data_IF_701666318492
#
_entry.id   IF_701666318492
#
_cell.length_a   1.000
_cell.length_b   1.000
_cell.length_c   1.000
_cell.angle_alpha   90.00
_cell.angle_beta   90.00
_cell.angle_gamma   90.00
#
_symmetry.space_group_name_H-M   'P 1'
#
loop_
_entity.id
_entity.type
_entity.pdbx_description
1 polymer ?
#
# COMPACT_ATOMS: atom_id res chain seq x y z
N UNK A 1 -2.71 -2.44 18.31
CA UNK A 1 -2.77 -3.30 17.50
C UNK A 1 -3.82 -3.46 16.28
N UNK A 2 -4.90 -3.08 16.98
CA UNK A 2 -6.25 -3.19 16.25
C UNK A 2 -6.12 -2.40 14.92
N UNK A 3 -5.41 -0.98 14.84
CA UNK A 3 -5.10 -0.27 13.85
C UNK A 3 -4.52 -0.69 12.17
N UNK A 4 -3.58 -2.00 12.62
CA UNK A 4 -2.49 -3.01 11.63
C UNK A 4 -3.51 -3.86 11.18
N UNK A 5 -4.81 -3.81 11.82
CA UNK A 5 -5.83 -4.79 10.90
C UNK A 5 -6.18 -4.38 9.83
N UNK A 6 -6.65 -2.98 9.32
CA UNK A 6 -7.11 -2.26 8.56
C UNK A 6 -6.16 -2.01 7.46
N UNK A 7 -4.19 -2.11 7.74
CA UNK A 7 -3.55 -2.25 6.66
C UNK A 7 -3.85 -4.10 6.35
N UNK A 8 -3.66 -5.08 7.29
CA UNK A 8 -3.80 -6.09 6.55
C UNK A 8 -5.13 -6.15 5.82
N UNK A 9 -6.16 -6.15 6.27
CA UNK A 9 -7.08 -6.32 5.24
C UNK A 9 -7.42 -5.89 3.84
N UNK A 10 -7.12 -4.82 4.10
CA UNK A 10 -6.42 -3.52 2.55
C UNK A 10 -5.36 -4.69 1.89
N UNK A 11 -4.23 -5.12 2.39
CA UNK A 11 -3.29 -6.06 1.77
C UNK A 11 -4.02 -7.24 0.83
N UNK A 12 -4.59 -8.33 1.62
CA UNK A 12 -5.56 -9.47 1.38
C UNK A 12 -6.28 -8.57 0.34
N UNK A 13 -6.83 -7.73 0.37
CA UNK A 13 -8.17 -7.16 -0.58
C UNK A 13 -7.49 -6.92 -1.77
N UNK A 14 -6.09 -6.22 -2.00
CA UNK A 14 -5.51 -5.86 -3.05
C UNK A 14 -4.75 -7.36 -3.46
N UNK A 15 -4.46 -7.76 -2.76
CA UNK A 15 -3.56 -9.14 -3.09
C UNK A 15 -4.81 -10.03 -4.32
N UNK A 16 -5.93 -10.40 -3.49
CA UNK A 16 -7.35 -10.83 -4.43
C UNK A 16 -7.88 -9.78 -5.90
N UNK A 17 -6.96 -8.59 -5.73
CA UNK A 17 -7.39 -7.87 -7.40
C UNK A 17 -8.68 -7.05 -7.14
N UNK A 18 -8.68 -7.14 -5.73
CA UNK A 18 -10.08 -6.39 -5.35
C UNK A 18 -9.32 -4.36 -4.95
N UNK A 19 -8.23 -3.98 -5.35
CA UNK A 19 -7.77 -2.84 -5.01
C UNK A 19 -8.95 -1.90 -4.56
N UNK A 20 -9.78 -1.59 -5.26
CA UNK A 20 -10.35 -0.72 -5.30
C UNK A 20 -11.30 -0.58 -3.49
N UNK A 21 -11.64 -2.04 -3.44
CA UNK A 21 -12.30 -2.41 -2.12
C UNK A 21 -10.86 -1.91 -1.24
N UNK A 22 -9.89 -2.46 -1.13
CA UNK A 22 -8.56 -2.07 -0.77
C UNK A 22 -8.27 -0.67 -0.10
N UNK A 23 -8.50 0.39 -0.86
CA UNK A 23 -8.42 1.25 -1.06
C UNK A 23 -9.19 1.89 -0.20
N UNK A 24 -10.81 1.59 0.13
CA UNK A 24 -11.42 2.35 1.44
C UNK A 24 -10.58 1.45 2.97
N UNK A 25 -10.52 0.74 3.11
CA UNK A 25 -9.87 -0.01 4.16
C UNK A 25 -8.68 1.04 3.89
N UNK A 26 -7.79 1.69 3.64
CA UNK A 26 -6.32 2.24 3.34
C UNK A 26 -6.69 3.52 3.46
N UNK A 27 -8.00 4.04 3.25
CA UNK A 27 -8.55 5.45 4.34
C UNK A 27 -8.70 5.17 5.54
N UNK A 28 -9.92 4.20 5.62
CA UNK A 28 -10.16 4.41 7.18
C UNK A 28 -8.63 4.05 8.00
N UNK A 29 -7.95 3.88 7.19
CA UNK A 29 -6.33 2.90 8.27
C UNK A 29 -5.41 4.29 8.24
N UNK A 30 -5.52 5.25 7.31
CA UNK A 30 -5.25 6.95 7.17
C UNK A 30 -5.95 7.44 8.42
N UNK A 31 -7.07 7.76 8.39
CA UNK A 31 -7.71 8.59 9.34
C UNK A 31 -7.76 7.70 10.53
N UNK A 32 -7.72 6.94 11.00
CA UNK A 32 -7.70 5.76 12.35
C UNK A 32 -6.11 6.87 12.74
N UNK A 33 -5.45 6.83 11.98
CA UNK A 33 -3.73 6.67 12.41
C UNK A 33 -4.01 8.36 12.85
N UNK A 34 -4.67 9.17 12.58
CA UNK A 34 -4.44 10.73 12.56
C UNK A 34 -4.99 11.16 14.21
N UNK A 35 -5.75 9.90 14.80
CA UNK A 35 -6.43 10.25 15.61
C UNK A 35 -5.62 9.46 16.83
N UNK A 36 -5.08 10.43 17.73
CA UNK A 36 -4.59 10.29 19.39
C UNK A 36 -3.74 10.90 19.48
N UNK A 37 -3.90 11.33 20.82
CA UNK A 37 -2.75 11.95 21.90
C UNK A 37 -2.18 10.80 22.71
N UNK A 38 -1.18 10.64 22.42
CA UNK A 38 -0.35 9.04 23.25
C UNK A 38 0.75 9.68 23.61
N UNK A 39 1.43 8.33 24.18
CA UNK A 39 3.18 8.07 24.18
C UNK A 39 3.83 8.25 22.99
N UNK A 40 5.36 9.43 22.91
CA UNK A 40 5.96 9.14 21.89
C UNK A 40 5.80 7.67 20.82
N UNK A 41 6.49 6.73 21.44
CA UNK A 41 6.20 5.26 20.92
C UNK A 41 4.67 4.91 19.91
N UNK A 42 3.52 5.69 20.74
CA UNK A 42 2.25 5.03 19.88
C UNK A 42 2.21 6.03 18.62
N UNK A 43 2.37 7.43 18.89
CA UNK A 43 2.53 8.39 17.61
C UNK A 43 3.41 8.04 16.77
N UNK A 44 4.59 7.26 16.49
CA UNK A 44 5.57 6.69 15.88
C UNK A 44 4.83 5.82 14.90
N UNK A 45 4.09 4.56 15.56
CA UNK A 45 3.47 4.05 14.76
C UNK A 45 2.20 4.52 14.40
N UNK A 46 1.76 5.50 14.57
CA UNK A 46 0.50 5.82 14.21
C UNK A 46 1.49 6.68 12.75
N UNK A 47 2.10 7.11 12.71
CA UNK A 47 2.63 8.21 11.78
C UNK A 47 3.63 6.77 10.36
N UNK A 48 4.17 5.49 10.66
CA UNK A 48 4.16 4.51 10.20
C UNK A 48 2.79 3.83 9.32
N UNK A 49 1.80 4.00 10.19
CA UNK A 49 0.33 3.33 9.32
C UNK A 49 0.08 4.42 8.85
N UNK A 50 0.50 5.90 8.65
CA UNK A 50 -0.20 7.15 8.12
C UNK A 50 0.63 7.08 6.96
N UNK A 51 1.30 6.80 7.00
CA UNK A 51 2.90 7.21 5.48
C UNK A 51 2.58 5.75 4.79
N UNK A 52 2.56 4.36 5.27
CA UNK A 52 1.90 3.34 4.71
C UNK A 52 0.65 3.30 4.00
N UNK A 53 -0.52 4.09 4.59
CA UNK A 53 -1.34 3.62 3.82
C UNK A 53 -1.73 4.72 2.82
N UNK A 54 -0.94 6.08 2.93
CA UNK A 54 -1.11 7.07 2.17
C UNK A 54 0.10 6.73 0.91
N UNK A 55 0.99 5.81 0.92
CA UNK A 55 1.78 5.57 -0.12
C UNK A 55 1.16 4.43 -1.16
N UNK A 56 0.34 3.04 -0.04
CA UNK A 56 -0.13 2.30 -1.18
C UNK A 56 -1.48 3.05 -1.98
N UNK A 57 -2.20 3.91 -1.22
CA UNK A 57 -3.62 4.43 -1.62
C UNK A 57 -3.39 5.10 -2.71
N UNK A 58 -1.75 5.79 -2.84
CA UNK A 58 -1.13 6.85 -4.22
C UNK A 58 -0.74 5.54 -5.33
N UNK A 59 -0.41 4.88 -4.88
CA UNK A 59 -0.14 3.58 -6.18
C UNK A 59 -1.30 3.00 -6.46
N UNK A 60 -2.15 2.78 -5.99
CA UNK A 60 -3.81 2.11 -6.15
C UNK A 60 -4.22 3.09 -6.88
N UNK A 61 -4.16 4.51 -6.58
CA UNK A 61 -4.93 5.88 -7.21
C UNK A 61 -3.84 5.24 -9.25
N UNK A 62 -2.83 5.51 -8.83
CA UNK A 62 -2.08 5.66 -10.13
C UNK A 62 -2.20 4.68 -11.07
N UNK A 63 -2.39 3.22 -10.49
CA UNK A 63 -2.65 1.77 -11.11
C UNK A 63 -4.23 1.76 -11.43
N UNK A 64 -5.54 2.96 -10.67
CA UNK A 64 -6.41 2.84 -11.57
C UNK A 64 -6.55 3.55 -12.57
N UNK A 65 -5.83 4.84 -12.21
CA UNK A 65 -5.58 6.02 -13.82
C UNK A 65 -5.53 5.18 -14.77
N UNK A 66 -4.17 4.08 -14.73
CA UNK A 66 -3.36 3.44 -16.10
C UNK A 66 -4.34 2.30 -16.55
N UNK A 67 -5.19 1.72 -15.33
CA UNK A 67 -6.55 0.97 -16.23
C UNK A 67 -7.31 1.68 -16.82
N UNK A 68 -7.78 2.85 -16.55
CA UNK A 68 -9.05 3.40 -17.12
C UNK A 68 -8.60 3.53 -18.27
N UNK A 69 -7.06 4.67 -18.51
CA UNK A 69 -6.50 5.17 -19.43
C UNK A 69 -6.37 3.54 -21.07
N UNK A 70 -5.78 2.70 -20.03
CA UNK A 70 -6.10 1.40 -21.08
C UNK A 70 -7.09 0.68 -21.84
N UNK A 71 -8.26 0.65 -21.10
CA UNK A 71 -9.58 0.09 -21.27
C UNK A 71 -10.48 0.91 -22.23
N UNK A 72 -9.88 2.50 -21.79
CA UNK A 72 -10.79 3.45 -22.95
C UNK A 72 -10.03 3.44 -24.16
N UNK A 73 -8.90 3.15 -24.52
CA UNK A 73 -8.04 2.82 -25.50
C UNK A 73 -8.26 0.89 -26.35
N UNK A 74 -8.53 0.46 -25.52
CA UNK A 74 -9.09 -1.09 -25.96
C UNK A 74 -10.56 -0.88 -26.30
N UNK A 75 -11.49 -0.32 -25.58
CA UNK A 75 -13.01 0.30 -26.22
C UNK A 75 -12.95 1.15 -27.25
N UNK A 76 -12.15 2.24 -27.84
CA UNK A 76 -11.96 3.13 -28.54
C UNK A 76 -11.57 2.31 -30.16
N UNK A 77 -10.22 1.97 -29.81
CA UNK A 77 -10.19 1.09 -31.03
C UNK A 77 -10.71 -0.06 -31.57
N UNK A 78 -11.90 -0.76 -30.93
CA UNK A 78 -12.85 -1.44 -30.61
C UNK A 78 -12.81 -2.53 -32.18
N UNK A 79 -11.72 -2.96 -32.37
CA UNK A 79 -11.31 -4.25 -33.25
C UNK A 79 -11.80 -5.69 -32.75
N UNK A 80 -11.64 -6.79 -34.23
CA UNK A 80 -11.43 -8.13 -33.44
C UNK A 80 -10.61 -8.11 -32.41
N UNK A 81 -10.80 -9.35 -30.72
CA UNK A 81 -9.77 -9.65 -29.79
C UNK A 81 -9.90 -8.22 -28.47
N UNK A 82 -10.62 -7.23 -28.98
CA UNK A 82 -10.57 -6.31 -27.58
C UNK A 82 -10.89 -6.76 -26.38
N UNK A 83 -11.44 -7.77 -26.40
CA UNK A 83 -12.13 -8.64 -25.03
C UNK A 83 -10.51 -9.54 -24.42
N UNK A 84 -9.30 -10.24 -25.33
CA UNK A 84 -8.60 -10.64 -24.94
C UNK A 84 -7.63 -10.10 -24.53
N UNK A 85 -7.24 -8.52 -25.54
CA UNK A 85 -6.66 -7.44 -24.92
C UNK A 85 -7.29 -6.90 -23.40
N UNK A 86 -8.36 -6.76 -23.05
CA UNK A 86 -8.85 -6.51 -22.38
C UNK A 86 -8.40 -7.37 -20.97
N UNK A 87 -8.67 -8.96 -21.40
CA UNK A 87 -8.13 -9.73 -20.29
C UNK A 87 -6.31 -9.85 -19.75
N UNK A 88 -5.74 -8.95 -20.95
CA UNK A 88 -4.24 -9.32 -20.61
C UNK A 88 -3.63 -8.19 -20.14
N UNK A 89 -4.88 -7.05 -20.08
CA UNK A 89 -4.37 -5.55 -19.30
C UNK A 89 -4.61 -6.13 -17.48
N UNK A 90 -6.29 -6.55 -17.54
CA UNK A 90 -6.57 -7.15 -16.39
C UNK A 90 -5.64 -7.64 -15.77
N UNK A 91 -4.96 -9.19 -16.24
CA UNK A 91 -3.74 -9.86 -15.76
C UNK A 91 -2.49 -8.73 -15.20
N UNK A 92 -2.23 -8.26 -15.73
CA UNK A 92 -0.67 -6.74 -16.11
C UNK A 92 -1.36 -5.60 -14.59
N UNK A 93 -2.87 -5.59 -14.73
CA UNK A 93 -2.66 -4.83 -13.53
C UNK A 93 -2.89 -5.56 -12.17
N UNK A 94 -3.47 -6.90 -12.25
CA UNK A 94 -3.70 -7.53 -10.78
C UNK A 94 -1.80 -7.79 -10.59
N UNK A 95 -0.97 -7.91 -10.95
CA UNK A 95 0.31 -7.99 -10.84
C UNK A 95 0.75 -6.59 -10.34
N UNK A 96 0.61 -5.79 -10.70
CA UNK A 96 0.33 -4.04 -9.94
C UNK A 96 -0.44 -4.24 -8.52
N UNK A 97 -1.11 -4.60 -8.37
CA UNK A 97 -2.20 -4.97 -7.20
C UNK A 97 -1.35 -5.73 -5.88
N UNK A 98 -0.65 -6.86 -6.91
CA UNK A 98 -0.37 -7.83 -5.72
C UNK A 98 1.26 -7.52 -5.06
N UNK A 99 1.59 -6.89 -6.33
CA UNK A 99 3.00 -5.95 -5.87
C UNK A 99 2.43 -4.98 -4.53
N UNK A 100 2.45 -4.07 -4.55
CA UNK A 100 1.82 -3.07 -3.76
C UNK A 100 1.12 -3.86 -2.97
N UNK A 101 0.50 -5.13 -2.54
CA UNK A 101 -0.19 -5.54 -1.15
C UNK A 101 1.28 -6.52 -0.51
N UNK A 102 2.35 -7.21 -1.44
CA UNK A 102 3.22 -7.54 -0.88
C UNK A 102 4.01 -6.33 -0.13
N UNK A 103 4.47 -5.37 -0.57
CA UNK A 103 5.04 -4.25 -0.15
C UNK A 103 4.29 -4.00 1.37
N UNK A 104 3.07 -3.73 1.50
CA UNK A 104 2.42 -3.71 2.23
C UNK A 104 2.05 -4.58 3.20
N UNK A 105 2.15 -5.81 2.74
CA UNK A 105 2.26 -6.92 3.87
C UNK A 105 3.50 -7.13 4.91
N UNK A 106 4.69 -6.55 3.92
CA UNK A 106 5.90 -6.29 4.64
C UNK A 106 5.91 -5.25 5.69
N UNK A 107 5.29 -4.03 5.01
CA UNK A 107 4.98 -2.91 6.42
C UNK A 107 4.33 -3.11 7.72
N UNK A 108 3.30 -4.14 7.59
CA UNK A 108 2.47 -4.62 8.30
C UNK A 108 3.02 -5.39 8.96
N UNK A 109 4.09 -6.55 8.65
CA UNK A 109 4.46 -7.30 9.55
C UNK A 109 5.43 -6.61 10.27
N UNK A 110 6.40 -5.72 9.71
CA UNK A 110 7.17 -4.90 10.32
C UNK A 110 6.64 -4.23 11.42
N UNK A 111 5.69 -3.60 11.36
CA UNK A 111 5.02 -2.47 12.47
C UNK A 111 4.70 -3.56 13.04
N UNK A 112 3.97 -4.45 13.24
CA UNK A 112 3.80 -5.04 14.42
C UNK A 112 4.63 -5.83 15.19
N UNK A 113 5.46 -6.24 14.42
CA UNK A 113 6.32 -7.13 15.38
C UNK A 113 7.36 -6.03 16.45
N UNK A 114 7.72 -4.74 15.81
CA UNK A 114 8.08 -3.56 16.30
C UNK A 114 7.16 -3.24 17.34
N UNK A 115 6.09 -2.68 17.46
CA UNK A 115 4.90 -2.83 18.12
C UNK A 115 5.05 -3.98 19.37
N UNK A 116 4.97 -5.41 18.94
CA UNK A 116 4.89 -6.22 20.14
C UNK A 116 6.13 -6.14 21.31
N UNK A 117 7.12 -5.75 20.35
CA UNK A 117 8.86 -5.68 21.41
C UNK A 117 8.52 -4.15 22.15
N UNK A 118 7.50 -3.09 21.75
CA UNK A 118 7.40 -1.85 22.01
C UNK A 118 8.95 -1.21 21.76
N UNK A 119 9.15 -1.33 20.10
CA UNK A 119 10.29 -0.63 19.51
C UNK A 119 9.57 -0.01 18.25
N UNK A 120 10.39 1.20 18.19
CA UNK A 120 9.82 1.91 16.60
C UNK A 120 10.11 0.98 15.63
N UNK A 121 9.07 1.16 14.40
CA UNK A 121 9.75 0.61 13.16
C UNK A 121 10.22 1.27 12.45
N UNK A 122 11.91 0.59 12.24
CA UNK A 122 12.81 1.51 11.77
C UNK A 122 12.84 1.18 9.83
N UNK A 123 12.34 2.26 9.40
CA UNK A 123 12.24 1.89 7.60
C UNK A 123 14.33 0.86 7.72
N UNK A 124 14.40 -0.05 6.55
CA UNK A 124 15.73 0.36 6.08
C UNK A 124 16.52 1.12 5.80
N UNK A 125 15.97 2.15 5.14
CA UNK A 125 16.25 3.71 4.42
C UNK A 125 17.05 4.50 5.55
N UNK A 126 16.74 4.33 6.71
CA UNK A 126 17.59 5.44 7.76
C UNK A 126 19.04 4.81 8.06
N UNK A 127 19.24 4.12 7.70
CA UNK A 127 21.00 3.40 7.70
C UNK A 127 21.40 3.29 6.59
N UNK A 128 21.54 4.81 5.96
CA UNK A 128 22.69 4.60 5.14
C UNK A 128 23.63 5.20 6.12
N UNK A 129 24.80 4.70 6.28
CA UNK A 129 25.61 5.23 7.30
C UNK A 129 26.06 6.65 6.35
N UNK A 130 25.86 7.91 6.65
CA UNK A 130 26.27 9.55 6.04
C UNK A 130 27.64 9.18 6.79
N UNK A 131 28.92 8.41 5.77
CA UNK A 131 30.09 7.86 6.01
C UNK A 131 30.65 9.49 6.59
N UNK A 132 30.75 9.90 7.69
CA UNK A 132 31.37 11.16 8.11
C UNK A 132 31.73 10.33 9.56
N UNK A 133 32.87 9.36 9.70
CA UNK A 133 34.26 9.22 10.57
C UNK A 133 35.44 8.83 9.44
N UNK A 134 36.00 9.04 8.97
CA UNK A 134 37.19 8.95 8.27
C UNK A 134 38.14 10.19 8.02
N UNK A 135 38.73 10.35 9.07
CA UNK A 135 40.01 11.51 8.81
C UNK A 135 40.03 12.70 10.04
#
# INVERSE_FOLDING_TARGET
MQRYLFLLVATVLGFLGLGSVSMIFLVIAWLEARAGDGSELIEVHQEWIRKSAKIALLAHVILLGVMVAKASMVVLNGGEGWLQALIAHWFIDHIGEALISVWLLYRVIKGATSCRNNRFPVAVDDQFPTGENVG
#
